data_IF_208513470924
#
_entry.id   IF_208513470924
#
_cell.length_a   1.000
_cell.length_b   1.000
_cell.length_c   1.000
_cell.angle_alpha   90.00
_cell.angle_beta   90.00
_cell.angle_gamma   90.00
#
_symmetry.space_group_name_H-M   'P 1'
#
loop_
_entity.id
_entity.type
_entity.pdbx_description
1 polymer ?
#
# COMPACT_ATOMS: atom_id res chain seq x y z
N UNK A 1 7.75 13.26 -12.37
CA UNK A 1 9.28 13.34 -12.89
C UNK A 1 9.46 12.02 -13.57
N UNK A 2 9.65 12.01 -14.72
CA UNK A 2 10.52 11.49 -15.58
C UNK A 2 11.98 11.53 -16.11
N UNK A 3 13.10 10.89 -15.87
CA UNK A 3 15.10 11.26 -16.46
C UNK A 3 14.39 10.10 -17.32
N UNK A 4 14.82 10.23 -18.55
CA UNK A 4 14.87 9.13 -19.78
C UNK A 4 16.52 8.80 -19.87
N UNK A 5 16.95 7.72 -20.05
CA UNK A 5 17.86 6.85 -19.82
C UNK A 5 18.92 8.04 -20.51
N UNK A 6 20.03 8.51 -19.80
CA UNK A 6 21.54 9.20 -19.74
C UNK A 6 22.38 8.94 -18.69
N UNK A 7 23.20 8.08 -19.18
CA UNK A 7 24.28 8.00 -18.66
C UNK A 7 24.42 7.05 -17.87
N UNK A 8 23.80 5.90 -18.14
CA UNK A 8 23.15 4.37 -18.10
C UNK A 8 22.23 4.94 -16.63
N UNK A 9 21.29 6.28 -16.11
CA UNK A 9 20.22 6.04 -15.27
C UNK A 9 19.18 6.39 -16.14
N UNK A 10 18.35 6.05 -15.55
CA UNK A 10 16.54 6.03 -16.15
C UNK A 10 16.20 6.18 -14.60
N UNK A 11 14.99 6.90 -14.50
CA UNK A 11 14.16 6.79 -13.00
C UNK A 11 12.76 7.57 -13.34
N UNK A 12 11.55 7.17 -13.03
CA UNK A 12 10.60 7.72 -12.85
C UNK A 12 9.95 7.81 -11.18
N UNK A 13 9.17 8.88 -11.23
CA UNK A 13 8.52 8.89 -9.88
C UNK A 13 7.20 9.78 -10.63
N UNK A 14 6.24 9.28 -9.71
CA UNK A 14 4.79 9.31 -9.36
C UNK A 14 4.28 10.04 -8.43
N UNK A 15 3.68 11.17 -8.00
CA UNK A 15 3.40 11.49 -6.60
C UNK A 15 1.79 12.10 -7.04
N UNK A 16 0.68 11.25 -6.34
CA UNK A 16 -0.69 11.45 -6.44
C UNK A 16 -1.28 11.94 -5.20
N UNK A 17 -1.71 13.23 -4.93
CA UNK A 17 -2.71 13.43 -3.70
C UNK A 17 -3.71 13.32 -4.35
N UNK A 18 -5.35 12.58 -3.53
CA UNK A 18 -6.59 12.15 -4.12
C UNK A 18 -6.93 12.64 -2.89
N UNK A 19 -8.48 13.10 -3.13
CA UNK A 19 -9.48 12.66 -2.39
C UNK A 19 -10.74 12.51 -2.71
N UNK A 20 -11.53 11.77 -2.86
CA UNK A 20 -13.00 11.30 -3.22
C UNK A 20 -14.24 11.06 -1.69
N UNK A 21 -14.95 11.70 -2.66
CA UNK A 21 -16.10 11.66 -1.37
C UNK A 21 -17.29 11.44 -2.12
N UNK A 22 -17.94 10.12 -1.49
CA UNK A 22 -19.45 9.63 -2.09
C UNK A 22 -20.59 9.36 -0.66
N UNK A 23 -21.63 9.04 -1.06
CA UNK A 23 -22.74 8.74 -0.17
C UNK A 23 -22.68 7.15 -0.46
N UNK A 24 -22.47 6.28 -1.17
CA UNK A 24 -22.51 4.98 -1.54
C UNK A 24 -20.86 4.25 -0.95
N UNK A 25 -20.96 3.22 -0.10
CA UNK A 25 -19.38 2.14 0.17
C UNK A 25 -19.48 1.75 -1.41
N UNK A 26 -20.16 1.41 -2.51
CA UNK A 26 -19.42 0.73 -3.53
C UNK A 26 -19.51 1.68 -5.04
N UNK A 27 -18.54 1.23 -5.53
CA UNK A 27 -18.26 1.70 -7.00
C UNK A 27 -19.33 1.53 -7.86
N UNK A 28 -19.81 2.39 -8.59
CA UNK A 28 -20.34 1.65 -9.79
C UNK A 28 -22.25 1.20 -9.77
N UNK A 29 -22.46 1.22 -8.55
CA UNK A 29 -24.64 0.81 -7.84
C UNK A 29 -24.14 -0.32 -7.88
N UNK A 30 -23.32 -1.21 -7.86
CA UNK A 30 -22.90 -3.29 -7.60
C UNK A 30 -22.92 -3.64 -6.13
N UNK A 31 -24.17 -4.02 -5.85
CA UNK A 31 -24.54 -4.65 -4.28
C UNK A 31 -25.21 -3.98 -3.53
N UNK A 32 -25.77 -4.58 -2.64
CA UNK A 32 -27.17 -4.88 -1.44
C UNK A 32 -26.07 -3.30 -0.32
N UNK A 33 -25.93 -2.18 -1.66
CA UNK A 33 -25.86 -1.20 -0.55
C UNK A 33 -26.79 -0.43 0.56
N UNK A 34 -26.85 -0.54 1.46
CA UNK A 34 -27.87 0.12 2.13
C UNK A 34 -27.70 1.11 2.96
N UNK A 35 -27.93 1.71 3.21
CA UNK A 35 -28.16 3.37 4.19
C UNK A 35 -28.38 3.08 5.88
N UNK A 36 -27.34 3.56 6.25
CA UNK A 36 -27.84 3.25 7.91
C UNK A 36 -28.71 3.65 7.99
N UNK A 37 -29.16 5.06 8.04
CA UNK A 37 -30.51 5.70 8.13
C UNK A 37 -31.47 6.28 7.03
N UNK A 38 -32.00 5.46 6.53
CA UNK A 38 -33.19 5.55 5.53
C UNK A 38 -33.21 7.05 5.61
N UNK A 39 -33.83 7.88 6.94
CA UNK A 39 -34.58 9.13 7.00
C UNK A 39 -33.37 10.14 6.94
N UNK A 40 -32.12 9.74 6.74
CA UNK A 40 -30.69 10.69 6.65
C UNK A 40 -30.02 10.17 5.53
N UNK A 41 -29.99 10.23 4.72
CA UNK A 41 -29.15 9.79 3.37
C UNK A 41 -27.81 10.29 3.89
N UNK A 42 -27.80 11.56 4.13
CA UNK A 42 -26.85 12.51 3.85
C UNK A 42 -25.45 12.64 4.94
N UNK A 43 -26.47 11.95 6.50
CA UNK A 43 -25.33 11.21 7.04
C UNK A 43 -24.65 10.00 6.66
N UNK A 44 -24.72 9.77 5.85
CA UNK A 44 -23.92 8.78 4.73
C UNK A 44 -22.52 9.26 4.25
N UNK A 45 -22.68 10.35 3.77
CA UNK A 45 -21.83 10.75 2.71
C UNK A 45 -20.53 11.21 3.59
N UNK A 46 -19.33 10.43 2.89
CA UNK A 46 -18.46 9.89 3.77
C UNK A 46 -17.08 10.23 2.80
N UNK A 47 -15.69 9.67 3.08
CA UNK A 47 -14.25 9.33 1.69
C UNK A 47 -14.89 7.99 1.33
N UNK A 48 -14.62 7.95 -0.13
CA UNK A 48 -14.73 6.69 -0.82
C UNK A 48 -13.80 5.71 0.09
N UNK A 49 -14.97 4.28 -0.08
CA UNK A 49 -13.89 3.25 0.53
C UNK A 49 -12.58 2.78 -0.23
N UNK A 50 -12.36 3.13 -1.40
CA UNK A 50 -10.88 3.62 -1.92
C UNK A 50 -10.29 4.82 -2.56
N UNK A 51 -10.55 5.90 -1.21
CA UNK A 51 -9.98 6.81 -0.93
C UNK A 51 -8.77 6.88 -0.61
N UNK A 52 -7.08 7.01 -1.65
CA UNK A 52 -5.62 6.62 -1.22
C UNK A 52 -5.41 8.13 -1.11
N UNK A 53 -5.41 8.29 0.11
CA UNK A 53 -4.76 10.33 0.13
C UNK A 53 -3.76 10.77 -0.74
N UNK A 54 -2.71 9.93 -0.14
CA UNK A 54 -0.81 10.05 -0.65
C UNK A 54 -0.53 8.47 -1.91
N UNK A 55 -0.34 8.67 -2.41
CA UNK A 55 0.57 7.80 -3.38
C UNK A 55 1.56 8.13 -4.23
N UNK A 56 2.78 7.37 -3.74
CA UNK A 56 3.97 7.53 -4.62
C UNK A 56 4.47 6.50 -4.79
N UNK A 57 4.77 6.27 -6.47
CA UNK A 57 5.75 5.36 -7.14
C UNK A 57 6.32 5.43 -7.72
N UNK A 58 7.67 5.34 -7.25
CA UNK A 58 9.21 5.36 -8.45
C UNK A 58 9.52 4.01 -8.71
N UNK A 59 10.39 4.32 -10.15
CA UNK A 59 10.73 3.49 -11.20
C UNK A 59 12.37 3.68 -11.09
N UNK A 60 13.43 2.74 -10.80
CA UNK A 60 14.92 3.26 -11.11
C UNK A 60 15.73 1.95 -11.76
N UNK A 61 16.26 2.37 -13.12
CA UNK A 61 17.33 1.54 -13.56
C UNK A 61 18.89 2.05 -13.66
N UNK A 62 19.78 1.18 -13.35
CA UNK A 62 21.08 2.33 -12.95
C UNK A 62 21.64 0.91 -13.93
N UNK A 63 22.48 1.04 -14.79
CA UNK A 63 23.71 -0.39 -15.48
C UNK A 63 25.04 0.85 -15.25
N UNK A 64 26.05 0.05 -15.13
CA UNK A 64 27.58 0.10 -15.38
C UNK A 64 28.06 1.22 -16.29
N UNK A 65 28.29 2.54 -15.94
CA UNK A 65 28.60 3.64 -16.91
C UNK A 65 30.07 2.93 -17.39
N UNK A 66 30.61 1.99 -17.00
CA UNK A 66 32.06 1.56 -17.94
C UNK A 66 32.03 1.07 -18.96
N UNK A 67 32.66 1.77 -20.01
CA UNK A 67 32.76 1.31 -21.41
C UNK A 67 31.55 2.16 -22.40
N UNK A 68 30.69 2.84 -21.56
CA UNK A 68 29.89 3.42 -22.23
C UNK A 68 30.39 5.06 -22.78
N UNK A 69 29.89 5.03 -24.25
CA UNK A 69 30.18 7.05 -24.48
C UNK A 69 30.71 8.06 -24.02
N UNK A 70 31.40 8.55 -23.60
CA UNK A 70 31.68 9.73 -22.48
C UNK A 70 32.24 8.83 -21.16
N UNK A 71 32.23 7.83 -20.69
CA UNK A 71 32.76 7.17 -18.99
C UNK A 71 34.24 7.12 -19.21
N UNK A 72 34.39 7.96 -17.77
CA UNK A 72 35.73 8.10 -17.12
C UNK A 72 36.50 6.75 -16.97
N UNK A 73 36.00 5.80 -16.98
CA UNK A 73 36.06 4.37 -16.52
C UNK A 73 36.56 3.67 -17.68
N UNK A 74 38.10 3.89 -17.71
CA UNK A 74 38.46 2.81 -18.64
C UNK A 74 38.15 1.12 -18.48
N UNK A 75 37.78 0.57 -19.18
CA UNK A 75 37.40 -0.92 -19.40
C UNK A 75 39.24 -1.95 -19.03
N UNK A 76 40.12 -0.91 -19.41
CA UNK A 76 41.20 -2.24 -19.19
C UNK A 76 42.07 -2.16 -17.88
N UNK A 77 41.43 -1.30 -16.90
CA UNK A 77 41.28 -1.28 -14.96
C UNK A 77 40.70 -2.89 -14.72
N UNK A 78 42.01 -3.85 -14.11
CA UNK A 78 41.15 -4.60 -13.27
C UNK A 78 39.69 -4.41 -12.65
N UNK A 79 39.82 -2.80 -11.85
CA UNK A 79 38.32 -2.08 -11.54
C UNK A 79 37.55 -2.82 -12.91
N UNK A 80 37.86 -2.29 -14.56
CA UNK A 80 37.01 -1.81 -15.14
C UNK A 80 36.54 -3.25 -15.76
N UNK A 81 36.89 -4.31 -15.81
CA UNK A 81 36.49 -5.40 -16.13
C UNK A 81 35.59 -6.02 -14.58
N UNK A 82 35.75 -5.47 -13.74
CA UNK A 82 35.01 -5.85 -12.85
C UNK A 82 33.72 -5.00 -12.44
N UNK A 83 33.65 -3.99 -12.64
CA UNK A 83 32.51 -2.54 -12.73
C UNK A 83 32.06 -2.83 -13.79
N UNK A 84 32.41 -3.62 -15.24
CA UNK A 84 31.35 -3.75 -16.34
C UNK A 84 30.15 -4.77 -16.19
N UNK A 85 29.35 -4.41 -17.13
CA UNK A 85 27.70 -5.32 -17.12
C UNK A 85 27.06 -5.81 -16.21
N UNK A 86 26.74 -4.86 -15.38
CA UNK A 86 25.96 -4.75 -14.05
C UNK A 86 24.90 -3.89 -14.51
N UNK A 87 23.46 -4.30 -13.50
CA UNK A 87 22.28 -3.66 -13.67
C UNK A 87 21.52 -3.45 -12.25
N UNK A 88 21.13 -2.48 -11.63
CA UNK A 88 20.66 -2.91 -10.57
C UNK A 88 19.21 -1.80 -11.54
N UNK A 89 17.84 -2.70 -10.88
CA UNK A 89 16.94 -1.88 -10.85
C UNK A 89 16.03 -2.01 -9.33
N UNK A 90 15.14 -0.91 -9.44
CA UNK A 90 14.21 -0.97 -8.30
C UNK A 90 13.08 -0.28 -8.43
N UNK A 91 12.13 -0.69 -7.79
CA UNK A 91 10.93 0.01 -7.57
C UNK A 91 10.40 0.30 -6.27
N UNK A 92 9.69 1.56 -5.86
CA UNK A 92 8.97 1.63 -4.33
C UNK A 92 7.34 2.59 -4.82
N UNK A 93 7.11 1.40 -3.51
CA UNK A 93 5.32 1.85 -3.78
C UNK A 93 5.47 2.77 -2.38
N UNK A 94 5.41 3.80 -2.23
CA UNK A 94 4.12 4.50 -0.62
C UNK A 94 2.90 4.26 -0.76
N UNK A 95 2.20 4.16 0.01
CA UNK A 95 0.90 4.48 0.11
C UNK A 95 -0.12 4.90 1.23
N UNK A 96 -0.82 5.56 1.43
CA UNK A 96 -1.68 5.36 2.55
C UNK A 96 -2.88 4.48 2.43
N UNK A 97 -2.79 3.80 3.37
CA UNK A 97 -4.16 2.63 3.22
C UNK A 97 -5.52 3.40 3.03
N UNK A 98 -6.44 2.49 2.84
CA UNK A 98 -7.82 2.83 2.69
C UNK A 98 -8.41 3.01 3.56
N UNK A 99 -9.50 3.98 3.78
CA UNK A 99 -9.95 4.58 5.20
C UNK A 99 -10.87 3.45 5.39
N UNK A 100 -11.18 3.20 6.71
CA UNK A 100 -12.09 2.49 7.28
C UNK A 100 -12.96 2.86 8.10
N UNK A 101 -14.45 2.19 8.48
CA UNK A 101 -15.51 3.28 9.76
C UNK A 101 -15.71 1.71 10.36
N UNK A 102 -15.38 2.54 11.85
CA UNK A 102 -15.72 1.88 13.00
C UNK A 102 -17.17 1.48 13.47
N UNK A 103 -17.35 0.00 13.40
CA UNK A 103 -18.53 -0.60 13.54
C UNK A 103 -18.90 -1.28 14.88
N UNK A 104 -20.49 -1.70 15.21
CA UNK A 104 -20.90 -2.53 16.29
C UNK A 104 -21.63 -3.70 15.40
N UNK A 105 -21.07 -4.86 16.01
CA UNK A 105 -22.15 -6.38 15.24
C UNK A 105 -23.18 -6.38 16.31
N UNK A 106 -23.72 -7.36 16.22
CA UNK A 106 -24.89 -7.87 16.71
C UNK A 106 -25.78 -6.97 17.74
N UNK A 107 -26.04 -6.10 17.38
CA UNK A 107 -27.27 -4.98 17.92
C UNK A 107 -28.42 -5.86 17.67
N UNK A 108 -29.29 -6.46 18.60
CA UNK A 108 -30.31 -6.89 18.85
C UNK A 108 -31.50 -6.38 19.04
N UNK A 109 -31.38 -4.81 19.52
CA UNK A 109 -31.96 -4.24 20.12
C UNK A 109 -32.73 -2.74 19.11
N UNK A 110 -33.95 -3.72 18.38
CA UNK A 110 -34.79 -3.21 17.35
C UNK A 110 -34.33 -1.88 16.41
N UNK A 111 -33.48 -1.68 15.80
CA UNK A 111 -33.56 -0.77 14.35
C UNK A 111 -34.28 -1.99 13.88
N UNK A 112 -35.91 -1.93 14.00
CA UNK A 112 -36.73 -2.64 12.88
C UNK A 112 -36.75 -1.93 11.31
N UNK A 113 -36.26 -0.85 11.49
CA UNK A 113 -36.05 0.49 10.23
C UNK A 113 -34.57 0.15 9.54
N UNK A 114 -33.71 -0.25 9.55
CA UNK A 114 -32.36 -0.17 9.23
C UNK A 114 -32.42 -1.42 7.86
N UNK A 115 -31.86 -0.27 6.87
CA UNK A 115 -32.11 -1.85 5.72
C UNK A 115 -30.64 -3.13 5.62
N UNK A 116 -30.08 -2.48 6.81
CA UNK A 116 -28.72 -3.37 6.75
C UNK A 116 -28.79 -4.48 7.83
N UNK A 117 -28.87 -5.40 7.88
CA UNK A 117 -28.98 -6.37 8.83
C UNK A 117 -28.11 -6.80 9.41
N UNK A 118 -27.86 -6.55 10.84
CA UNK A 118 -27.08 -7.24 11.95
C UNK A 118 -25.70 -6.12 11.95
N UNK A 119 -25.75 -5.18 11.37
CA UNK A 119 -24.53 -3.78 11.77
C UNK A 119 -24.72 -2.50 12.19
N UNK A 120 -23.91 -1.76 12.70
CA UNK A 120 -24.59 -0.22 12.68
C UNK A 120 -22.92 0.48 12.63
N UNK A 121 -22.83 1.66 12.44
CA UNK A 121 -21.24 2.80 13.13
C UNK A 121 -21.70 2.93 14.34
N UNK A 122 -20.31 2.76 14.76
CA UNK A 122 -20.03 3.38 16.13
C UNK A 122 -20.73 4.71 16.38
N UNK A 123 -20.57 5.15 17.54
CA UNK A 123 -20.44 6.79 18.42
C UNK A 123 -19.26 7.03 17.81
N UNK A 124 -18.84 8.74 17.75
CA UNK A 124 -17.91 8.88 17.73
C UNK A 124 -17.48 9.87 19.20
N UNK A 125 -16.74 9.37 19.56
CA UNK A 125 -16.67 10.00 21.70
C UNK A 125 -16.02 11.52 21.02
N UNK A 126 -15.73 11.95 20.04
CA UNK A 126 -14.94 13.37 20.24
C UNK A 126 -13.07 13.04 20.16
N UNK A 127 -12.81 12.20 20.89
CA UNK A 127 -11.18 11.93 20.88
C UNK A 127 -10.42 11.86 19.77
N UNK A 128 -9.43 12.07 19.27
CA UNK A 128 -8.50 12.26 18.18
C UNK A 128 -8.35 10.51 17.65
N UNK A 129 -8.96 10.42 16.08
CA UNK A 129 -8.57 9.26 15.70
C UNK A 129 -7.14 8.45 15.69
N UNK A 130 -6.42 9.72 14.95
CA UNK A 130 -5.17 9.59 14.86
C UNK A 130 -4.08 9.75 16.28
N UNK A 131 -3.19 8.69 16.92
CA UNK A 131 -2.77 9.17 18.14
C UNK A 131 -0.42 8.93 17.48
N UNK A 132 -1.02 8.82 16.42
CA UNK A 132 0.27 9.23 15.82
C UNK A 132 1.29 7.57 15.97
N UNK A 133 0.80 6.17 16.40
CA UNK A 133 1.41 5.14 16.40
C UNK A 133 1.00 4.20 15.15
N UNK A 134 0.83 4.91 14.31
CA UNK A 134 0.48 3.76 13.17
C UNK A 134 -1.10 3.20 13.19
N UNK A 135 -1.41 3.32 14.40
CA UNK A 135 -3.05 2.25 14.74
C UNK A 135 -3.91 3.72 15.29
N UNK A 136 -4.96 3.50 14.92
CA UNK A 136 -6.14 4.41 15.51
C UNK A 136 -5.95 4.37 17.09
N UNK A 137 -7.12 5.27 17.44
CA UNK A 137 -7.59 5.40 18.68
C UNK A 137 -8.64 4.93 19.66
N UNK A 138 -8.27 3.68 19.77
CA UNK A 138 -9.86 3.16 20.35
C UNK A 138 -11.17 3.47 21.07
N UNK A 139 -10.40 4.48 22.06
CA UNK A 139 -11.34 5.35 22.53
C UNK A 139 -11.90 6.52 21.46
N UNK A 140 -11.48 6.53 20.58
CA UNK A 140 -12.43 7.96 19.51
C UNK A 140 -13.79 6.91 19.01
N UNK A 141 -14.10 5.65 19.22
CA UNK A 141 -15.23 5.09 19.03
C UNK A 141 -16.33 4.44 20.24
N UNK A 142 -17.50 4.21 20.49
CA UNK A 142 -18.25 3.72 21.59
C UNK A 142 -19.70 2.97 20.93
N UNK A 143 -19.96 2.40 21.62
CA UNK A 143 -21.22 1.60 21.19
C UNK A 143 -22.08 2.21 21.65
N UNK A 144 -22.93 2.68 20.49
CA UNK A 144 -24.39 3.77 20.64
C UNK A 144 -25.30 3.20 21.51
N UNK A 145 -26.07 3.66 22.36
CA UNK A 145 -26.88 3.76 23.06
C UNK A 145 -28.05 2.44 22.41
N UNK A 146 -28.98 1.54 23.15
CA UNK A 146 -29.90 0.79 22.26
C UNK A 146 -30.83 1.82 21.73
N UNK A 147 -31.18 1.26 20.20
CA UNK A 147 -32.23 2.31 19.56
C UNK A 147 -32.25 3.19 18.43
N UNK A 148 -30.58 3.68 18.88
CA UNK A 148 -30.09 4.65 17.92
C UNK A 148 -29.40 4.27 16.91
N UNK A 149 -29.37 5.27 15.77
CA UNK A 149 -27.91 5.04 14.73
C UNK A 149 -26.74 5.64 15.42
N UNK A 150 -25.61 4.70 15.47
CA UNK A 150 -24.23 5.82 15.91
C UNK A 150 -23.85 7.13 14.66
N UNK A 151 -23.15 7.80 15.65
CA UNK A 151 -23.05 9.16 14.76
C UNK A 151 -21.72 9.13 13.55
N UNK A 152 -20.56 8.05 13.98
CA UNK A 152 -19.14 8.18 13.60
C UNK A 152 -19.10 8.53 12.03
N UNK A 153 -18.76 9.12 11.57
CA UNK A 153 -19.01 9.53 9.90
C UNK A 153 -17.82 8.16 9.32
N UNK A 154 -18.76 7.62 8.30
CA UNK A 154 -18.20 7.07 7.67
C UNK A 154 -16.66 7.11 6.89
N UNK A 155 -15.71 5.68 6.94
CA UNK A 155 -14.49 6.26 6.44
C UNK A 155 -13.23 6.94 7.34
N UNK A 156 -13.34 7.24 8.85
CA UNK A 156 -12.74 8.02 9.15
C UNK A 156 -11.36 7.31 9.62
N UNK A 157 -11.74 6.45 9.55
CA UNK A 157 -10.07 5.77 10.74
C UNK A 157 -9.21 5.34 9.24
N UNK A 158 -8.04 6.23 9.00
CA UNK A 158 -6.42 5.93 8.49
C UNK A 158 -6.50 4.38 8.17
N UNK A 159 -6.70 3.54 7.00
CA UNK A 159 -6.69 2.30 7.05
C UNK A 159 -4.76 2.49 7.22
N UNK A 160 -4.27 0.86 6.90
CA UNK A 160 -2.95 0.93 6.92
C UNK A 160 -1.71 1.47 6.07
N UNK A 161 -0.77 2.07 5.86
CA UNK A 161 -0.30 2.00 4.58
C UNK A 161 0.05 1.10 4.25
N UNK A 162 0.77 1.18 2.71
CA UNK A 162 1.61 -0.04 2.27
C UNK A 162 3.14 0.33 2.03
N UNK A 163 3.97 0.63 2.34
CA UNK A 163 5.43 0.99 1.44
C UNK A 163 6.17 -0.51 0.98
N UNK A 164 6.88 -0.38 -0.10
CA UNK A 164 7.53 -1.95 -0.85
C UNK A 164 8.68 -1.33 -1.41
N UNK A 165 9.78 -1.63 -1.15
CA UNK A 165 10.92 -1.47 -1.90
C UNK A 165 11.40 -3.08 -2.69
N UNK A 166 11.52 -3.05 -4.11
CA UNK A 166 11.60 -3.57 -4.37
C UNK A 166 12.95 -4.09 -5.61
N UNK A 167 13.32 -4.53 -5.37
CA UNK A 167 14.78 -4.68 -6.28
C UNK A 167 15.61 -5.43 -7.03
N UNK A 168 15.98 -5.36 -7.73
CA UNK A 168 16.53 -6.31 -8.58
C UNK A 168 18.04 -5.70 -9.23
N UNK A 169 19.35 -6.81 -9.39
CA UNK A 169 20.41 -7.03 -9.24
C UNK A 169 20.76 -8.19 -10.17
N UNK A 170 21.27 -7.40 -11.26
CA UNK A 170 22.10 -8.53 -12.81
C UNK A 170 23.14 -8.12 -13.09
N UNK A 171 24.22 -9.05 -13.01
CA UNK A 171 25.38 -8.99 -13.91
C UNK A 171 25.74 -10.16 -14.71
N UNK A 172 26.70 -9.62 -15.65
CA UNK A 172 26.88 -10.89 -16.82
C UNK A 172 28.62 -10.85 -16.88
N UNK A 173 29.49 -11.55 -16.61
CA UNK A 173 30.57 -12.28 -16.99
C UNK A 173 30.84 -12.97 -18.24
N UNK A 174 31.87 -12.18 -18.95
CA UNK A 174 31.99 -13.01 -20.01
C UNK A 174 33.22 -13.81 -20.10
N UNK A 175 33.48 -15.02 -19.85
CA UNK A 175 34.77 -15.63 -19.91
C UNK A 175 35.51 -16.04 -20.99
N UNK A 176 34.83 -16.07 -21.94
CA UNK A 176 35.78 -15.98 -23.24
C UNK A 176 34.59 -15.57 -24.55
N UNK A 177 35.08 -15.35 -25.75
CA UNK A 177 33.89 -15.12 -26.45
C UNK A 177 32.47 -15.43 -27.05
N UNK A 178 32.50 -17.13 -26.44
CA UNK A 178 31.54 -17.95 -26.81
C UNK A 178 30.87 -17.92 -24.97
N UNK A 179 31.85 -18.23 -23.84
CA UNK A 179 30.97 -18.45 -22.85
C UNK A 179 30.75 -17.12 -21.92
N UNK A 180 29.36 -17.36 -21.41
CA UNK A 180 29.09 -15.86 -20.78
C UNK A 180 28.16 -16.47 -19.49
N UNK A 181 28.36 -15.98 -18.22
CA UNK A 181 27.55 -16.19 -16.64
C UNK A 181 26.84 -15.15 -16.76
N UNK A 182 25.65 -15.41 -16.74
CA UNK A 182 24.58 -14.16 -16.35
C UNK A 182 23.98 -14.24 -14.61
N UNK A 183 24.49 -13.61 -13.52
CA UNK A 183 23.81 -13.75 -12.53
C UNK A 183 22.83 -12.72 -12.02
N UNK A 184 21.24 -13.16 -12.15
CA UNK A 184 20.33 -12.23 -11.61
C UNK A 184 19.70 -12.61 -10.31
N UNK A 185 19.68 -11.67 -9.25
CA UNK A 185 19.20 -11.70 -8.38
C UNK A 185 18.25 -10.21 -7.95
N UNK A 186 16.75 -11.05 -7.66
CA UNK A 186 15.69 -9.71 -7.54
C UNK A 186 15.10 -10.28 -5.58
N UNK A 187 14.47 -9.11 -5.51
CA UNK A 187 13.71 -9.54 -4.29
C UNK A 187 12.98 -8.70 -4.00
N UNK A 188 11.48 -9.09 -4.04
CA UNK A 188 10.32 -8.26 -3.70
C UNK A 188 10.62 -8.05 -1.74
N UNK A 189 9.86 -6.82 -1.50
CA UNK A 189 10.17 -6.48 -0.38
C UNK A 189 11.37 -6.60 0.00
N UNK A 190 12.71 -5.78 0.12
CA UNK A 190 13.79 -6.12 -0.16
C UNK A 190 14.05 -5.79 1.82
N UNK A 191 13.19 -4.74 1.96
CA UNK A 191 13.74 -3.91 3.57
C UNK A 191 12.76 -5.12 4.27
N UNK A 192 12.15 -6.07 4.00
CA UNK A 192 11.26 -6.94 4.87
C UNK A 192 10.07 -5.95 5.78
N UNK A 193 9.49 -5.08 5.17
CA UNK A 193 8.65 -4.20 5.64
C UNK A 193 7.27 -5.01 5.72
N UNK A 194 6.66 -4.86 7.04
CA UNK A 194 5.74 -5.49 6.97
C UNK A 194 4.43 -4.59 6.83
N UNK A 195 3.49 -5.09 5.88
CA UNK A 195 2.33 -4.22 5.21
C UNK A 195 0.93 -4.89 5.75
N UNK A 196 0.23 -4.49 6.59
CA UNK A 196 -0.94 -4.83 6.69
C UNK A 196 -2.25 -4.69 5.77
N UNK A 197 -2.50 -5.30 5.84
CA UNK A 197 -4.03 -5.43 4.70
C UNK A 197 -5.19 -4.51 5.21
N UNK A 198 -5.58 -4.77 6.77
CA UNK A 198 -6.64 -4.38 7.31
C UNK A 198 -6.39 -4.20 8.88
N UNK A 199 -7.22 -3.73 9.69
CA UNK A 199 -7.90 -3.21 11.01
C UNK A 199 -9.07 -3.69 11.40
N UNK A 200 -8.81 -4.28 12.69
CA UNK A 200 -10.23 -5.35 13.28
C UNK A 200 -11.02 -3.46 13.75
N UNK A 201 -12.02 -3.33 12.98
CA UNK A 201 -12.87 -2.00 13.48
C UNK A 201 -14.33 -2.12 14.25
N UNK A 202 -14.26 -3.37 14.31
CA UNK A 202 -16.04 -4.14 15.17
C UNK A 202 -15.59 -3.35 16.72
N UNK A 203 -16.26 -2.11 17.00
CA UNK A 203 -16.21 -1.71 18.93
C UNK A 203 -16.55 -2.93 19.56
N UNK A 204 -17.81 -3.73 19.54
CA UNK A 204 -17.62 -4.66 20.33
C UNK A 204 -16.95 -6.59 20.01
N UNK A 205 -15.89 -5.80 19.47
CA UNK A 205 -14.57 -7.37 19.37
C UNK A 205 -13.58 -7.22 20.12
N UNK A 206 -13.18 -8.69 20.23
CA UNK A 206 -11.87 -8.79 21.39
C UNK A 206 -10.63 -8.14 20.45
N UNK A 207 -11.00 -8.15 18.84
CA UNK A 207 -9.86 -8.05 18.14
C UNK A 207 -9.76 -6.43 17.17
N UNK A 208 -10.80 -5.62 18.63
CA UNK A 208 -10.62 -4.15 17.79
C UNK A 208 -8.97 -3.43 17.98
N UNK A 209 -8.90 -2.99 17.06
CA UNK A 209 -7.89 -2.25 16.84
C UNK A 209 -6.66 -2.82 16.19
N UNK A 210 -6.80 -4.27 16.31
CA UNK A 210 -5.34 -5.26 15.66
C UNK A 210 -5.41 -5.23 14.53
N UNK A 211 -4.08 -5.37 13.85
CA UNK A 211 -4.07 -6.00 12.51
C UNK A 211 -4.61 -7.30 11.82
N UNK A 212 -5.42 -7.13 11.01
CA UNK A 212 -6.36 -8.37 10.54
C UNK A 212 -5.22 -9.35 10.19
N UNK A 213 -4.69 -9.08 9.31
CA UNK A 213 -3.17 -10.07 8.19
C UNK A 213 -2.19 -9.08 8.38
N UNK A 214 -1.10 -9.66 7.67
CA UNK A 214 -0.25 -9.13 7.39
C UNK A 214 -0.15 -9.66 5.85
N UNK A 215 0.49 -8.84 5.13
CA UNK A 215 1.01 -8.94 3.28
C UNK A 215 2.07 -9.54 3.27
N UNK A 216 2.51 -10.30 1.99
CA UNK A 216 3.38 -11.01 1.70
C UNK A 216 4.93 -10.24 2.22
N UNK A 217 5.31 -10.90 2.75
CA UNK A 217 6.76 -11.06 3.04
C UNK A 217 8.02 -11.19 2.35
N UNK A 218 9.24 -10.81 2.57
CA UNK A 218 10.46 -10.52 1.54
C UNK A 218 10.36 -11.77 0.85
N UNK A 219 10.55 -11.74 -0.14
CA UNK A 219 10.59 -13.28 -1.38
C UNK A 219 12.59 -12.60 -1.78
N UNK A 220 13.16 -14.02 -2.08
CA UNK A 220 13.96 -13.24 -3.49
C UNK A 220 14.63 -14.22 -4.12
N UNK A 221 14.88 -13.87 -5.27
CA UNK A 221 15.18 -14.82 -6.33
C UNK A 221 16.53 -14.89 -6.63
N UNK A 222 17.09 -16.15 -6.90
CA UNK A 222 18.31 -16.08 -7.28
C UNK A 222 18.31 -16.89 -8.68
N UNK A 223 19.05 -16.44 -9.95
CA UNK A 223 19.03 -16.82 -11.33
C UNK A 223 20.38 -16.84 -11.46
N UNK A 224 21.48 -18.07 -12.10
CA UNK A 224 22.78 -17.84 -12.38
C UNK A 224 22.28 -19.03 -14.34
N UNK A 225 22.46 -18.18 -15.48
CA UNK A 225 22.44 -19.34 -16.88
C UNK A 225 24.03 -18.72 -17.11
N UNK A 226 24.31 -20.15 -17.63
CA UNK A 226 25.47 -20.31 -18.50
C UNK A 226 25.47 -20.49 -19.85
N UNK A 227 26.04 -19.61 -20.71
CA UNK A 227 25.45 -19.44 -22.56
C UNK A 227 27.26 -20.17 -22.92
N UNK A 228 27.43 -21.25 -23.50
CA UNK A 228 28.23 -21.71 -24.19
C UNK A 228 28.50 -21.75 -25.86
#
# INVERSE_FOLDING_TARGET
AVRRFNRGISFNAFYQLAKSIDDTPSLGGAGNTVVQNWLDIQGDRGLSAFDVRHQFQSGFVWTSPVAAPGSRIAADTKLGRLLKDWQLSGSIVAQTGNPLTARVLGNTTRLAQTGGTGSIRADATGQPIDIGTGFFNLNSFTIPAPGRYGDAGRNTIPGPGTFSLNLGFARSFSLSERRRIEFRVESNNVLNHVNYTNLYTVVNSVNYGLPSAAGSMRTMNAVVRFRF
#
